data_IF_064421118427
#
_entry.id   IF_064421118427
#
_cell.length_a   1.000
_cell.length_b   1.000
_cell.length_c   1.000
_cell.angle_alpha   90.00
_cell.angle_beta   90.00
_cell.angle_gamma   90.00
#
_symmetry.space_group_name_H-M   'P 1'
#
loop_
_entity.id
_entity.type
_entity.pdbx_description
1 polymer ?
#
# COMPACT_ATOMS: atom_id res chain seq x y z
N UNK A 1 -24.29 24.50 -20.17
CA UNK A 1 -23.62 22.79 -19.92
C UNK A 1 -25.02 22.07 -20.00
N UNK A 2 -25.14 20.89 -20.53
CA UNK A 2 -26.30 20.00 -20.59
C UNK A 2 -25.25 19.17 -19.35
N UNK A 3 -26.49 19.27 -18.13
CA UNK A 3 -26.46 18.32 -17.24
C UNK A 3 -26.94 16.87 -17.75
N UNK A 4 -26.07 15.77 -17.63
CA UNK A 4 -26.96 14.51 -18.06
C UNK A 4 -26.16 13.68 -16.42
N UNK A 5 -27.54 13.38 -16.02
CA UNK A 5 -27.94 12.39 -14.48
C UNK A 5 -26.97 11.30 -14.82
N UNK A 6 -26.46 10.57 -14.39
CA UNK A 6 -25.44 9.67 -14.27
C UNK A 6 -25.28 8.91 -13.47
N UNK A 7 -25.66 7.32 -13.16
CA UNK A 7 -24.99 7.32 -12.09
C UNK A 7 -23.73 6.71 -12.19
N UNK A 8 -22.77 6.75 -11.14
CA UNK A 8 -21.45 6.94 -11.80
C UNK A 8 -21.63 4.96 -10.65
N UNK A 9 -20.78 3.94 -11.23
CA UNK A 9 -20.37 2.55 -11.22
C UNK A 9 -19.46 2.56 -11.21
N UNK A 10 -17.96 3.27 -11.15
CA UNK A 10 -16.52 2.88 -11.36
C UNK A 10 -15.84 3.11 -9.95
N UNK A 11 -16.19 2.85 -8.83
CA UNK A 11 -15.76 3.64 -7.43
C UNK A 11 -14.42 2.19 -7.67
N UNK A 12 -14.26 1.28 -8.14
CA UNK A 12 -12.95 0.47 -8.30
C UNK A 12 -12.03 0.64 -9.19
N UNK A 13 -12.49 1.75 -9.92
CA UNK A 13 -11.09 2.77 -11.15
C UNK A 13 -11.02 3.90 -10.25
N UNK A 14 -11.68 4.72 -9.44
CA UNK A 14 -11.61 6.05 -9.01
C UNK A 14 -12.67 6.39 -7.76
N UNK A 15 -11.92 6.87 -6.88
CA UNK A 15 -13.04 7.64 -6.00
C UNK A 15 -14.13 8.43 -6.51
N UNK A 16 -14.85 9.32 -5.84
CA UNK A 16 -15.24 10.54 -5.51
C UNK A 16 -14.91 11.25 -4.78
N UNK A 17 -14.95 13.00 -5.11
CA UNK A 17 -14.69 14.11 -4.21
C UNK A 17 -15.92 13.92 -3.41
N UNK A 18 -15.55 14.42 -2.05
CA UNK A 18 -16.76 14.59 -1.08
C UNK A 18 -16.68 15.72 -0.60
N UNK A 19 -18.04 16.26 -0.99
CA UNK A 19 -17.96 18.07 -0.71
C UNK A 19 -17.10 18.59 0.76
N UNK A 20 -17.62 17.71 2.02
CA UNK A 20 -16.56 18.20 2.99
C UNK A 20 -15.76 18.21 3.22
N UNK A 21 -14.52 16.97 2.26
CA UNK A 21 -13.27 17.37 2.49
C UNK A 21 -12.81 18.42 1.38
N UNK A 22 -13.52 18.36 0.35
CA UNK A 22 -13.06 19.51 -0.66
C UNK A 22 -13.15 20.98 0.30
N UNK A 23 -13.90 21.05 0.81
CA UNK A 23 -14.42 22.08 1.69
C UNK A 23 -13.02 22.54 3.03
N UNK A 24 -13.09 21.90 3.32
CA UNK A 24 -12.13 21.59 4.51
C UNK A 24 -10.53 21.93 3.69
N UNK A 25 -9.88 21.17 2.73
CA UNK A 25 -8.60 21.36 1.80
C UNK A 25 -8.74 22.92 1.81
N UNK A 26 -10.42 23.51 0.70
CA UNK A 26 -10.38 24.60 0.65
C UNK A 26 -9.71 25.67 1.39
N UNK A 27 -10.96 25.18 2.67
CA UNK A 27 -11.34 26.33 3.70
C UNK A 27 -9.48 26.73 4.63
N UNK A 28 -9.12 25.40 5.26
CA UNK A 28 -8.47 24.81 6.06
C UNK A 28 -6.70 24.93 5.41
N UNK A 29 -6.96 23.97 4.84
CA UNK A 29 -5.39 23.81 4.34
C UNK A 29 -4.70 24.34 3.35
N UNK A 30 -5.18 24.90 1.98
CA UNK A 30 -4.89 25.32 1.24
C UNK A 30 -4.18 27.39 1.70
N UNK A 31 -5.04 27.74 2.21
CA UNK A 31 -4.72 29.00 2.91
C UNK A 31 -3.27 29.09 3.31
N UNK A 32 -2.95 28.00 4.37
CA UNK A 32 -1.05 27.84 5.31
C UNK A 32 -0.16 27.02 4.40
N UNK A 33 -0.95 26.61 2.85
CA UNK A 33 0.25 25.80 1.80
C UNK A 33 1.37 26.52 1.73
N UNK A 34 2.11 25.83 1.84
CA UNK A 34 3.72 26.51 1.50
C UNK A 34 4.78 25.15 1.00
N UNK A 35 5.60 25.72 -0.31
CA UNK A 35 6.67 24.49 -0.46
C UNK A 35 7.86 24.83 0.48
N UNK A 36 8.20 23.68 0.41
CA UNK A 36 9.50 23.18 1.89
C UNK A 36 10.76 23.87 1.45
N UNK A 37 10.68 25.51 0.68
CA UNK A 37 11.96 25.94 0.06
C UNK A 37 12.46 27.37 1.56
N UNK A 38 11.62 27.47 2.10
CA UNK A 38 11.93 28.40 3.34
C UNK A 38 11.60 27.65 4.44
N UNK A 39 12.47 27.28 5.27
CA UNK A 39 12.14 26.48 6.54
C UNK A 39 11.24 27.03 7.77
N UNK A 40 11.77 28.35 8.02
CA UNK A 40 11.41 29.25 9.40
C UNK A 40 9.71 29.97 8.81
N UNK A 41 9.77 30.10 7.42
CA UNK A 41 8.41 30.34 7.34
C UNK A 41 7.13 29.60 8.10
N UNK A 42 5.55 30.36 8.73
CA UNK A 42 4.90 29.69 9.66
C UNK A 42 4.27 28.84 8.58
N UNK A 43 3.79 29.08 7.32
CA UNK A 43 3.47 28.11 6.36
C UNK A 43 4.22 26.90 5.61
N UNK A 44 5.51 26.91 6.06
CA UNK A 44 6.36 25.86 5.87
C UNK A 44 6.21 24.99 7.16
N UNK A 45 6.25 25.26 8.04
CA UNK A 45 6.18 25.12 9.66
C UNK A 45 4.83 23.91 9.58
N UNK A 46 3.45 25.00 8.91
CA UNK A 46 2.76 24.06 9.35
C UNK A 46 2.25 23.27 8.12
N UNK A 47 2.67 23.35 7.00
CA UNK A 47 2.65 22.34 5.90
C UNK A 47 3.38 21.10 6.55
N UNK A 48 4.43 21.28 7.29
CA UNK A 48 5.31 20.10 7.73
C UNK A 48 4.53 19.40 8.71
N UNK A 49 3.97 20.00 9.36
CA UNK A 49 2.89 19.53 10.67
C UNK A 49 1.90 18.41 9.73
N UNK A 50 0.94 19.05 9.07
CA UNK A 50 0.31 17.87 8.34
C UNK A 50 0.75 17.28 7.81
N UNK A 51 1.83 17.09 6.82
CA UNK A 51 2.07 15.58 6.31
C UNK A 51 3.21 14.93 7.48
N UNK A 52 3.85 15.42 8.79
CA UNK A 52 3.80 14.61 9.83
C UNK A 52 2.58 13.69 10.46
N UNK A 53 1.73 14.59 10.71
CA UNK A 53 0.11 14.09 11.08
C UNK A 53 -0.45 12.95 9.95
N UNK A 54 -0.34 13.38 9.10
CA UNK A 54 -1.06 12.26 8.02
C UNK A 54 -0.03 11.13 7.55
N UNK A 55 1.17 11.01 7.91
CA UNK A 55 1.68 10.03 7.93
C UNK A 55 1.45 9.15 9.35
N UNK A 56 1.36 9.77 10.14
CA UNK A 56 1.09 9.41 11.94
C UNK A 56 -0.40 8.44 12.07
N UNK A 57 -1.41 8.80 10.89
CA UNK A 57 -2.02 8.40 10.72
C UNK A 57 -2.50 6.94 10.26
N UNK A 58 -1.74 7.42 8.93
CA UNK A 58 -1.17 6.45 7.95
C UNK A 58 -0.64 5.21 8.43
N UNK A 59 0.05 5.18 9.10
CA UNK A 59 1.12 4.55 10.25
C UNK A 59 0.35 3.37 11.03
N UNK A 60 -1.13 4.30 11.69
CA UNK A 60 -1.65 3.66 12.83
C UNK A 60 -2.87 2.62 11.77
N UNK A 61 -3.30 3.46 10.85
CA UNK A 61 -4.23 2.55 9.89
C UNK A 61 -3.73 1.59 9.51
N UNK A 62 -2.71 1.36 9.03
CA UNK A 62 -1.74 -0.01 8.42
C UNK A 62 -1.06 -0.88 9.66
N UNK A 63 -1.37 -0.24 10.65
CA UNK A 63 -0.45 -1.04 11.81
C UNK A 63 1.26 -1.38 11.57
N UNK A 64 1.57 0.07 11.09
CA UNK A 64 3.36 -0.08 10.78
C UNK A 64 3.69 0.28 12.12
N UNK A 65 4.79 -0.28 12.27
CA UNK A 65 5.80 -0.35 13.54
C UNK A 65 6.83 0.23 13.56
N UNK A 66 8.04 0.57 14.08
CA UNK A 66 8.92 1.59 14.11
C UNK A 66 10.16 1.14 13.17
N UNK A 67 10.22 -0.38 12.44
CA UNK A 67 11.14 -0.30 11.52
C UNK A 67 10.24 -0.25 10.15
N UNK A 68 9.41 -0.15 9.82
CA UNK A 68 7.98 0.79 8.77
C UNK A 68 8.27 1.69 8.47
N UNK A 69 8.99 2.01 7.05
CA UNK A 69 8.81 2.92 6.40
C UNK A 69 7.50 3.43 5.48
N UNK A 70 6.72 4.56 5.99
CA UNK A 70 5.60 5.16 4.89
C UNK A 70 5.87 6.34 4.60
N UNK A 71 5.68 5.74 2.82
CA UNK A 71 6.00 6.96 2.14
C UNK A 71 4.71 7.03 1.10
N UNK A 72 4.52 8.56 1.04
CA UNK A 72 3.16 8.77 0.59
C UNK A 72 3.66 9.56 -0.83
N UNK A 73 2.89 9.14 -1.76
CA UNK A 73 3.32 9.53 -3.61
C UNK A 73 4.31 8.60 -4.33
N UNK A 74 4.41 7.58 -3.41
CA UNK A 74 5.86 6.51 -3.94
C UNK A 74 4.65 5.18 -4.60
N UNK A 75 4.37 5.64 -6.02
CA UNK A 75 4.33 4.25 -6.91
C UNK A 75 5.00 3.02 -7.16
N UNK A 76 4.84 1.91 -7.31
CA UNK A 76 5.82 0.87 -7.53
C UNK A 76 6.90 1.43 -8.04
N UNK A 77 6.92 1.87 -9.46
CA UNK A 77 7.85 2.09 -10.28
C UNK A 77 8.78 3.32 -9.76
N UNK A 78 8.01 4.23 -8.70
CA UNK A 78 9.51 4.72 -8.16
C UNK A 78 10.13 4.44 -6.67
N UNK A 79 9.69 3.41 -5.50
CA UNK A 79 9.93 2.33 -4.94
C UNK A 79 10.99 1.56 -5.77
N UNK A 80 10.77 0.94 -6.94
CA UNK A 80 11.91 0.06 -7.65
C UNK A 80 12.47 0.80 -8.51
N UNK A 81 12.48 1.98 -8.71
CA UNK A 81 13.65 2.67 -8.85
C UNK A 81 14.52 3.49 -7.92
N UNK A 82 14.11 3.27 -6.61
CA UNK A 82 14.87 3.76 -5.79
C UNK A 82 15.92 2.74 -4.84
N UNK A 83 14.88 1.19 -4.99
CA UNK A 83 15.02 -0.16 -4.77
C UNK A 83 16.72 -0.65 -5.43
N UNK A 84 16.33 -0.87 -6.49
CA UNK A 84 16.99 -0.87 -7.83
C UNK A 84 17.67 -2.64 -7.52
N UNK A 85 16.35 -3.52 -7.47
CA UNK A 85 16.93 -4.84 -6.74
C UNK A 85 17.65 -5.42 -8.07
N UNK A 86 18.59 -6.15 -7.62
CA UNK A 86 19.47 -6.76 -8.72
C UNK A 86 19.18 -8.13 -8.71
N UNK A 87 19.55 -8.93 -10.30
CA UNK A 87 18.72 -10.10 -10.24
C UNK A 87 17.79 -10.99 -9.56
N UNK A 88 16.47 -10.30 -9.76
CA UNK A 88 15.34 -10.77 -8.86
C UNK A 88 14.98 -11.62 -10.02
N UNK A 89 13.98 -12.75 -8.91
CA UNK A 89 13.22 -13.37 -9.81
C UNK A 89 11.46 -12.97 -9.43
N UNK A 90 10.41 -12.59 -9.51
CA UNK A 90 9.33 -12.37 -9.26
C UNK A 90 7.70 -13.15 -9.61
N UNK A 91 7.31 -13.22 -8.44
CA UNK A 91 6.40 -14.57 -8.75
C UNK A 91 5.03 -14.00 -8.67
N UNK A 92 3.83 -13.74 -9.87
CA UNK A 92 2.79 -12.90 -9.89
C UNK A 92 2.05 -13.83 -10.16
N UNK A 93 0.63 -13.11 -9.93
CA UNK A 93 -0.60 -13.56 -10.18
C UNK A 93 -0.55 -13.89 -12.25
N UNK A 94 -1.20 -14.86 -12.18
CA UNK A 94 -1.51 -15.37 -13.35
C UNK A 94 -2.11 -14.37 -14.57
N UNK A 95 -3.31 -13.40 -13.62
CA UNK A 95 -3.81 -12.55 -14.86
C UNK A 95 -3.53 -11.26 -14.39
N UNK A 96 -2.44 -10.79 -14.02
CA UNK A 96 -1.88 -9.49 -13.74
C UNK A 96 -1.48 -9.06 -15.44
N UNK A 97 -1.72 -7.93 -15.90
CA UNK A 97 -1.69 -7.22 -17.01
C UNK A 97 -0.48 -6.48 -17.24
N UNK A 98 -0.28 -6.81 -18.59
CA UNK A 98 1.60 -6.14 -18.77
C UNK A 98 1.39 -4.58 -18.40
N UNK A 99 0.80 -4.01 -18.32
CA UNK A 99 0.81 -2.29 -18.22
C UNK A 99 1.36 -2.31 -16.13
N UNK A 100 0.62 -3.39 -15.45
CA UNK A 100 1.01 -3.73 -14.03
C UNK A 100 2.37 -4.25 -13.88
N UNK A 101 2.72 -5.06 -14.76
CA UNK A 101 4.00 -5.92 -14.49
C UNK A 101 4.96 -5.03 -15.28
N UNK A 102 4.98 -3.96 -16.18
CA UNK A 102 5.85 -3.37 -16.45
C UNK A 102 6.84 -2.66 -15.91
N UNK A 103 7.02 -1.89 -14.70
CA UNK A 103 7.54 -1.84 -13.43
C UNK A 103 8.71 -3.11 -13.29
N UNK A 104 8.23 -3.85 -12.97
CA UNK A 104 9.05 -5.51 -12.87
C UNK A 104 9.82 -5.62 -14.12
N UNK A 105 9.56 -5.20 -15.41
CA UNK A 105 10.29 -6.17 -16.71
C UNK A 105 11.24 -4.37 -16.56
N UNK A 106 10.68 -3.63 -16.74
CA UNK A 106 11.95 -2.19 -16.57
C UNK A 106 12.95 -2.09 -15.78
N UNK A 107 12.96 -3.29 -14.74
CA UNK A 107 13.83 -3.84 -13.74
C UNK A 107 14.33 -4.35 -13.99
N UNK A 108 13.77 -5.76 -14.79
CA UNK A 108 14.86 -6.75 -15.75
C UNK A 108 14.82 -7.89 -14.54
N UNK A 109 13.61 -7.93 -14.29
CA UNK A 109 13.06 -8.79 -13.20
C UNK A 109 12.74 -10.05 -14.13
N UNK A 110 12.89 -11.07 -13.65
CA UNK A 110 12.24 -12.67 -14.36
C UNK A 110 11.04 -12.41 -13.52
N UNK A 111 10.14 -12.64 -14.28
CA UNK A 111 8.66 -12.88 -13.95
C UNK A 111 8.09 -14.42 -14.23
N UNK A 112 7.71 -15.24 -12.96
CA UNK A 112 7.19 -16.45 -13.16
C UNK A 112 5.77 -16.30 -12.31
N UNK A 113 4.98 -16.61 -13.49
CA UNK A 113 3.63 -16.57 -13.38
C UNK A 113 2.61 -17.71 -12.42
N UNK A 114 2.16 -17.53 -11.28
CA UNK A 114 1.49 -18.63 -10.77
C UNK A 114 0.52 -19.09 -11.10
N UNK A 115 -0.47 -20.07 -11.68
CA UNK A 115 -1.42 -19.96 -11.99
C UNK A 115 -2.45 -19.98 -10.42
N UNK A 116 -4.46 -19.58 -10.89
CA UNK A 116 -5.23 -19.95 -9.88
C UNK A 116 -5.61 -20.83 -9.59
N UNK A 117 -6.37 -21.86 -8.40
CA UNK A 117 -7.11 -22.90 -8.41
C UNK A 117 -8.38 -22.55 -8.93
N UNK A 118 -9.02 -23.40 -9.26
CA UNK A 118 -10.52 -23.35 -9.50
C UNK A 118 -11.70 -22.72 -9.08
N UNK A 119 -11.30 -22.38 -7.83
CA UNK A 119 -12.09 -21.54 -7.05
C UNK A 119 -11.53 -19.95 -6.83
N UNK A 120 -10.47 -19.88 -7.78
CA UNK A 120 -9.47 -18.17 -8.16
C UNK A 120 -9.08 -17.77 -7.44
N UNK A 121 -8.47 -19.03 -6.17
CA UNK A 121 -7.33 -18.80 -5.39
C UNK A 121 -6.31 -18.80 -6.06
N UNK A 122 -4.73 -18.02 -5.46
CA UNK A 122 -3.41 -18.19 -5.55
C UNK A 122 -3.50 -19.69 -5.27
N UNK A 123 -2.78 -20.62 -6.46
CA UNK A 123 -2.45 -21.84 -6.69
C UNK A 123 -0.60 -21.97 -5.69
N UNK A 124 -1.25 -22.18 -4.03
CA UNK A 124 0.28 -22.42 -3.16
C UNK A 124 0.81 -23.80 -3.34
N UNK A 125 0.28 -24.74 -3.71
CA UNK A 125 1.25 -25.57 -4.18
C UNK A 125 2.59 -25.59 -5.39
N UNK A 126 1.70 -24.69 -6.60
CA UNK A 126 2.68 -24.03 -7.72
C UNK A 126 3.40 -23.08 -7.29
N UNK A 127 3.22 -22.32 -6.15
CA UNK A 127 3.91 -21.44 -5.93
C UNK A 127 4.69 -22.14 -5.44
N UNK A 128 4.70 -22.93 -4.08
CA UNK A 128 5.76 -23.55 -3.59
C UNK A 128 6.92 -24.31 -4.26
N UNK A 129 6.53 -25.09 -5.32
CA UNK A 129 7.68 -25.61 -6.30
C UNK A 129 8.33 -24.37 -7.10
N UNK A 130 7.76 -23.70 -7.53
CA UNK A 130 8.27 -22.54 -8.34
C UNK A 130 9.28 -22.01 -7.38
N UNK A 131 9.33 -21.61 -6.27
CA UNK A 131 10.13 -21.08 -5.06
C UNK A 131 11.33 -21.94 -4.92
N UNK A 132 10.69 -23.50 -5.12
CA UNK A 132 11.74 -24.71 -4.79
C UNK A 132 12.87 -24.99 -5.81
N UNK A 133 12.43 -24.41 -6.97
CA UNK A 133 13.31 -23.89 -8.88
C UNK A 133 14.02 -23.24 -8.29
N UNK A 134 14.14 -22.27 -8.00
CA UNK A 134 14.53 -21.30 -7.70
C UNK A 134 15.52 -20.77 -6.55
N UNK A 135 15.43 -21.84 -5.35
CA UNK A 135 15.77 -21.67 -4.03
C UNK A 135 17.40 -21.79 -4.80
N UNK A 136 18.36 -21.28 -4.21
CA UNK A 136 20.20 -21.61 -4.25
C UNK A 136 19.82 -21.22 -5.94
N UNK A 137 19.60 -20.42 -6.83
CA UNK A 137 19.93 -19.88 -7.93
C UNK A 137 20.49 -18.64 -7.99
N UNK A 138 20.98 -18.05 -6.54
CA UNK A 138 21.57 -16.68 -6.30
C UNK A 138 20.42 -15.45 -6.47
N UNK A 139 19.21 -15.48 -7.11
CA UNK A 139 18.31 -14.58 -7.44
C UNK A 139 17.74 -14.06 -5.85
N UNK A 140 17.59 -13.01 -6.25
CA UNK A 140 16.53 -12.48 -5.51
C UNK A 140 14.92 -12.87 -5.26
N UNK A 141 14.50 -13.73 -4.94
CA UNK A 141 12.99 -14.14 -4.70
C UNK A 141 11.96 -13.49 -4.24
N UNK A 142 10.72 -12.79 -4.71
CA UNK A 142 9.92 -11.62 -4.50
C UNK A 142 8.49 -12.22 -5.26
N UNK A 143 7.88 -12.41 -3.94
CA UNK A 143 6.19 -12.75 -3.69
C UNK A 143 5.69 -10.97 -4.22
N UNK A 144 4.88 -10.96 -5.73
CA UNK A 144 3.95 -9.94 -5.48
C UNK A 144 3.03 -10.11 -6.23
N UNK A 145 1.59 -9.62 -5.44
CA UNK A 145 0.68 -10.63 -5.78
C UNK A 145 -0.78 -9.69 -4.99
N UNK A 146 -1.64 -9.31 -5.36
CA UNK A 146 -2.93 -8.69 -5.38
C UNK A 146 -3.46 -8.91 -3.86
N UNK A 147 -4.43 -8.21 -2.93
CA UNK A 147 -4.91 -8.69 -1.94
C UNK A 147 -6.09 -9.40 -2.59
N UNK A 148 -6.83 -8.62 -3.66
CA UNK A 148 -7.77 -9.59 -4.63
C UNK A 148 -7.49 -9.46 -5.71
N UNK A 149 -8.44 -10.62 -6.49
CA UNK A 149 -8.21 -10.44 -8.11
C UNK A 149 -9.40 -9.19 -8.68
N UNK A 150 -8.61 -8.15 -9.58
CA UNK A 150 -9.59 -7.57 -9.92
C UNK A 150 -10.04 -7.89 -10.71
N UNK A 151 -10.43 -9.43 -11.33
CA UNK A 151 -11.18 -9.65 -12.51
C UNK A 151 -12.45 -10.45 -11.47
N UNK A 152 -12.34 -10.82 -10.18
CA UNK A 152 -13.28 -11.87 -9.60
C UNK A 152 -13.43 -11.60 -8.23
N UNK A 153 -12.96 -10.71 -7.38
CA UNK A 153 -13.07 -9.84 -6.53
C UNK A 153 -12.42 -11.21 -5.15
N UNK A 154 -12.43 -12.24 -5.79
CA UNK A 154 -11.78 -13.06 -4.49
C UNK A 154 -10.36 -12.44 -3.51
N UNK A 155 -10.65 -12.44 -2.39
CA UNK A 155 -9.55 -12.68 -1.99
C UNK A 155 -8.74 -13.31 -1.62
N UNK A 156 -7.22 -12.70 -1.42
CA UNK A 156 -6.18 -13.25 -1.62
C UNK A 156 -5.61 -14.41 0.06
N UNK A 157 -5.50 -15.42 0.00
CA UNK A 157 -4.91 -15.40 1.69
C UNK A 157 -3.49 -15.23 1.76
N UNK A 158 -3.59 -14.42 2.04
CA UNK A 158 -2.55 -13.06 2.44
C UNK A 158 -0.93 -13.42 3.21
N UNK A 159 -1.83 -13.95 3.97
CA UNK A 159 -1.47 -14.75 5.63
C UNK A 159 -0.87 -16.14 5.05
N UNK A 160 -1.18 -17.28 4.84
CA UNK A 160 -0.75 -18.36 3.91
C UNK A 160 0.70 -18.15 3.35
N UNK A 161 -0.37 -17.11 2.07
CA UNK A 161 0.91 -17.03 0.66
C UNK A 161 2.35 -16.48 1.34
N UNK A 162 2.12 -15.53 2.60
CA UNK A 162 3.09 -14.62 3.27
C UNK A 162 4.31 -15.49 4.04
N UNK A 163 3.66 -17.17 4.59
CA UNK A 163 3.48 -17.76 5.31
C UNK A 163 5.20 -18.77 4.41
N UNK A 164 4.17 -18.97 3.21
CA UNK A 164 4.80 -19.73 2.46
C UNK A 164 6.45 -18.77 1.82
N UNK A 165 6.19 -18.05 1.40
CA UNK A 165 7.42 -17.07 0.96
C UNK A 165 8.73 -17.01 1.67
N UNK A 166 8.00 -16.66 3.08
CA UNK A 166 9.02 -16.43 4.24
C UNK A 166 9.92 -17.81 4.85
N UNK A 167 9.06 -18.95 4.54
CA UNK A 167 9.53 -20.34 4.48
C UNK A 167 11.19 -20.27 3.89
N UNK A 168 10.78 -20.05 2.10
CA UNK A 168 11.96 -20.06 1.40
C UNK A 168 12.62 -18.61 1.30
N UNK A 169 12.87 -17.76 2.31
CA UNK A 169 13.03 -16.37 2.29
C UNK A 169 13.19 -15.22 1.03
N UNK A 170 11.99 -15.46 0.23
CA UNK A 170 11.40 -14.60 -0.43
C UNK A 170 11.19 -13.38 0.42
N UNK A 171 10.80 -12.23 -0.49
CA UNK A 171 10.32 -11.46 -0.05
C UNK A 171 8.72 -11.05 -0.47
N UNK A 172 8.00 -10.87 0.38
CA UNK A 172 6.45 -10.85 0.86
C UNK A 172 5.57 -9.04 0.14
N UNK A 173 5.76 -8.69 -1.07
CA UNK A 173 5.26 -7.09 -1.74
C UNK A 173 3.19 -7.71 -2.03
N UNK A 174 2.75 -7.26 -1.51
CA UNK A 174 1.05 -7.15 -2.19
C UNK A 174 0.83 -5.71 -1.66
N UNK A 175 0.10 -5.89 -3.30
CA UNK A 175 -1.35 -4.96 -3.87
C UNK A 175 -2.41 -5.16 -3.31
N UNK A 176 -2.84 -4.18 -2.20
CA UNK A 176 -3.87 -3.56 -1.24
C UNK A 176 -4.80 -2.93 -2.36
N UNK A 177 -4.37 -2.62 -3.36
CA UNK A 177 -5.17 -1.04 -3.93
C UNK A 177 -6.40 -1.40 -4.09
N UNK A 178 -6.92 -3.22 -4.79
CA UNK A 178 -8.41 -3.00 -4.67
C UNK A 178 -9.16 -3.21 -3.19
N UNK A 179 -8.44 -3.45 -2.40
CA UNK A 179 -8.99 -4.02 -1.07
C UNK A 179 -9.35 -2.87 0.14
N UNK A 180 -8.05 -1.86 0.37
CA UNK A 180 -7.74 -0.80 0.81
C UNK A 180 -9.07 0.19 1.19
N UNK A 181 -9.54 0.49 0.19
CA UNK A 181 -10.86 1.28 0.66
C UNK A 181 -11.87 0.54 1.61
N UNK A 182 -12.33 -0.59 1.71
CA UNK A 182 -13.25 -1.47 2.11
C UNK A 182 -12.63 -2.04 3.29
N UNK A 183 -11.51 -2.40 3.60
CA UNK A 183 -11.05 -3.62 4.50
C UNK A 183 -9.68 -3.30 4.95
N UNK A 184 -9.18 -3.40 6.30
CA UNK A 184 -8.01 -3.19 7.25
C UNK A 184 -7.23 -3.57 6.59
N UNK A 185 -5.56 -2.68 6.10
CA UNK A 185 -4.39 -3.27 5.79
C UNK A 185 -3.47 -3.65 6.60
N UNK A 186 -2.77 -4.52 7.30
CA UNK A 186 -2.01 -4.82 8.33
C UNK A 186 -1.07 -5.26 7.53
N UNK A 187 0.21 -4.60 7.71
CA UNK A 187 1.42 -4.76 7.71
C UNK A 187 2.17 -5.70 8.34
N UNK A 188 1.76 -5.62 9.69
CA UNK A 188 2.44 -6.76 10.55
C UNK A 188 0.98 -7.42 11.67
N UNK A 189 0.45 -8.29 10.63
CA UNK A 189 -0.09 -8.81 11.33
C UNK A 189 0.50 -10.00 11.97
N UNK A 190 -0.55 -10.42 12.89
CA UNK A 190 0.18 -11.40 14.54
C UNK A 190 -1.20 -12.06 14.14
N UNK A 191 -0.79 -13.86 14.43
CA UNK A 191 -1.82 -15.08 14.43
C UNK A 191 -1.40 -15.74 15.38
N UNK A 192 -2.01 -16.32 16.51
CA UNK A 192 -1.85 -17.81 17.38
C UNK A 192 -1.19 -18.61 16.44
N UNK A 193 -0.06 -19.43 17.40
CA UNK A 193 0.41 -20.49 16.86
C UNK A 193 1.43 -20.06 16.06
N UNK A 194 1.21 -18.70 15.33
CA UNK A 194 2.56 -18.30 13.78
C UNK A 194 3.37 -17.91 14.76
N UNK A 195 4.73 -18.12 14.25
CA UNK A 195 5.98 -17.25 14.83
C UNK A 195 6.28 -16.07 14.77
N UNK A 196 6.43 -15.04 15.50
CA UNK A 196 6.20 -13.58 15.60
C UNK A 196 7.31 -13.17 14.08
N UNK A 197 6.61 -12.16 13.15
CA UNK A 197 7.28 -12.15 12.05
C UNK A 197 6.80 -12.41 10.98
N UNK A 198 6.62 -13.86 10.84
CA UNK A 198 6.57 -14.74 9.58
C UNK A 198 5.32 -14.23 8.89
N UNK A 199 4.52 -13.33 9.56
CA UNK A 199 3.17 -13.17 8.06
C UNK A 199 2.96 -11.73 7.76
N UNK A 200 4.78 -10.97 8.34
CA UNK A 200 4.25 -9.29 8.18
C UNK A 200 4.97 -9.22 6.75
N UNK A 201 4.42 -8.59 6.19
CA UNK A 201 4.79 -8.03 4.63
C UNK A 201 5.46 -7.32 4.78
N UNK A 202 6.78 -7.51 3.73
CA UNK A 202 7.88 -6.73 3.48
C UNK A 202 7.55 -5.33 2.69
N UNK A 203 6.73 -5.16 2.19
CA UNK A 203 5.98 -4.09 1.05
C UNK A 203 4.75 -4.55 1.19
N UNK A 204 4.06 -3.29 0.97
CA UNK A 204 2.38 -3.11 0.69
C UNK A 204 1.86 -1.86 0.08
N UNK A 205 1.40 -1.88 -1.09
CA UNK A 205 0.86 -0.70 -2.07
C UNK A 205 -0.30 -0.63 -2.24
N UNK A 206 -0.77 0.84 -2.15
CA UNK A 206 -2.44 1.25 -2.10
C UNK A 206 -2.30 2.86 -2.84
N UNK A 207 -3.15 2.60 -3.15
CA UNK A 207 -3.98 4.04 -4.14
C UNK A 207 -5.14 4.54 -3.29
N UNK A 208 -4.81 5.51 -2.77
CA UNK A 208 -5.81 6.67 -2.02
C UNK A 208 -7.01 7.29 -3.22
N UNK A 209 -6.12 7.34 -4.25
CA UNK A 209 -7.48 7.72 -5.50
C UNK A 209 -8.54 7.00 -5.68
N UNK A 210 -8.76 5.48 -4.74
CA UNK A 210 -9.30 4.57 -5.06
C UNK A 210 -10.63 4.64 -3.85
N UNK A 211 -10.49 5.73 -3.13
CA UNK A 211 -11.33 5.52 -0.99
C UNK A 211 -12.41 6.62 -1.58
N UNK A 212 -13.53 6.48 -1.37
CA UNK A 212 -14.47 7.36 -1.21
C UNK A 212 -13.90 8.78 -0.87
N UNK A 213 -14.15 9.64 -1.47
CA UNK A 213 -13.52 11.14 -1.44
C UNK A 213 -12.35 11.25 -1.53
N UNK A 214 -11.19 10.19 -2.13
CA UNK A 214 -9.89 9.69 -2.18
C UNK A 214 -9.55 10.24 -3.75
N UNK A 215 -10.20 11.10 -4.55
CA UNK A 215 -9.94 10.94 -6.02
C UNK A 215 -9.20 12.13 -5.75
N UNK A 216 -7.70 11.88 -7.16
CA UNK A 216 -6.26 12.76 -6.49
C UNK A 216 -5.58 12.49 -5.47
N UNK A 217 -6.10 11.64 -4.85
CA UNK A 217 -5.14 11.15 -3.63
C UNK A 217 -4.13 10.26 -4.44
N UNK A 218 -2.87 10.56 -3.32
CA UNK A 218 -1.34 9.64 -3.70
C UNK A 218 -1.69 8.29 -3.45
N UNK A 219 -0.67 7.56 -4.32
CA UNK A 219 -0.18 5.92 -3.84
C UNK A 219 0.29 5.88 -2.29
N UNK A 220 -0.06 5.08 -1.70
CA UNK A 220 0.63 5.11 -0.72
C UNK A 220 1.42 3.24 -0.36
N UNK A 221 3.14 3.78 -0.24
CA UNK A 221 3.63 2.63 0.19
C UNK A 221 4.27 2.28 1.05
N UNK A 222 4.36 1.24 1.94
CA UNK A 222 4.47 0.60 3.29
C UNK A 222 5.82 0.00 3.30
N UNK A 223 7.24 0.02 3.45
CA UNK A 223 8.21 -1.31 3.65
C UNK A 223 8.38 -1.77 4.84
N UNK A 224 9.41 -2.36 4.81
CA UNK A 224 10.28 -2.72 5.85
C UNK A 224 11.73 -1.90 5.78
N UNK A 225 12.41 -1.43 6.29
CA UNK A 225 13.31 -0.72 6.46
C UNK A 225 14.52 -1.21 5.53
N UNK A 226 14.50 -2.60 6.43
CA UNK A 226 15.77 -3.99 6.04
C UNK A 226 15.93 -4.01 4.51
N UNK A 227 14.80 -3.75 3.65
CA UNK A 227 14.30 -3.88 2.20
C UNK A 227 15.57 -3.05 1.60
N UNK A 228 15.98 -1.79 2.22
CA UNK A 228 17.07 -0.92 1.50
C UNK A 228 19.08 -1.02 2.43
N UNK A 229 18.72 -2.09 3.19
CA UNK A 229 19.87 -2.69 3.96
C UNK A 229 21.19 -2.54 2.96
N UNK A 230 21.07 -2.99 1.69
CA UNK A 230 22.66 -3.20 0.94
C UNK A 230 22.48 -2.65 -0.18
N UNK A 231 21.24 -1.08 0.22
CA UNK A 231 21.81 -0.27 -0.88
C UNK A 231 22.19 1.28 -0.50
N UNK A 232 22.65 2.19 -1.16
CA UNK A 232 23.32 3.48 -1.04
C UNK A 232 22.02 4.12 -0.40
N UNK A 233 21.06 4.11 -0.05
CA UNK A 233 19.53 4.83 0.53
C UNK A 233 19.58 4.30 1.78
N UNK A 234 20.08 3.48 2.60
CA UNK A 234 19.88 3.04 3.88
C UNK A 234 19.86 3.86 4.68
N UNK A 235 18.90 3.88 5.73
CA UNK A 235 19.07 4.80 6.76
C UNK A 235 18.40 4.10 8.07
N UNK A 236 18.90 4.62 9.37
CA UNK A 236 18.48 3.59 10.56
C UNK A 236 17.09 4.85 10.72
N UNK A 237 16.78 5.64 10.65
CA UNK A 237 15.70 6.83 10.33
C UNK A 237 15.14 6.36 9.24
N UNK A 238 13.97 5.93 9.59
CA UNK A 238 12.56 5.57 8.59
C UNK A 238 12.08 7.01 8.00
N UNK A 239 12.23 7.95 8.74
CA UNK A 239 11.56 9.48 8.24
C UNK A 239 12.53 10.05 7.22
N UNK A 240 14.27 9.85 7.18
CA UNK A 240 14.98 10.26 6.40
C UNK A 240 14.90 9.20 4.56
N UNK A 241 14.37 7.82 5.56
CA UNK A 241 14.38 7.29 4.13
C UNK A 241 13.29 7.16 3.46
N UNK A 242 12.08 7.70 4.02
CA UNK A 242 10.68 8.46 3.38
C UNK A 242 10.90 9.46 2.45
N UNK A 243 11.53 10.60 2.99
CA UNK A 243 11.71 11.60 2.60
C UNK A 243 12.15 11.68 1.54
N UNK A 244 13.54 10.66 1.29
CA UNK A 244 13.77 10.30 0.01
C UNK A 244 13.39 9.66 -0.99
N UNK A 245 12.15 8.90 -0.84
CA UNK A 245 11.53 8.51 -1.52
C UNK A 245 10.37 9.37 -1.94
N UNK A 246 9.90 9.85 -1.15
CA UNK A 246 8.43 10.59 -1.17
C UNK A 246 8.51 11.88 -2.25
N UNK A 247 7.45 11.77 -3.47
CA UNK A 247 7.27 12.93 -3.97
C UNK A 247 5.39 13.08 -3.38
N UNK A 248 5.24 13.98 -2.82
CA UNK A 248 4.06 14.38 -2.65
C UNK A 248 3.92 16.10 -2.56
N UNK A 249 2.32 16.60 -2.52
CA UNK A 249 1.96 17.96 -2.50
C UNK A 249 1.13 17.38 -0.59
N UNK A 250 1.49 18.49 -0.16
CA UNK A 250 0.73 18.64 1.24
C UNK A 250 -0.73 18.59 1.49
N UNK A 251 -1.37 18.19 0.42
CA UNK A 251 -2.84 18.18 0.35
C UNK A 251 -3.11 16.86 -0.16
N UNK A 252 -2.36 16.55 -1.04
CA UNK A 252 -2.52 14.54 -1.20
C UNK A 252 -2.30 13.92 -0.26
N UNK A 253 -1.43 14.61 0.88
CA UNK A 253 -0.98 13.83 2.38
C UNK A 253 -1.98 13.88 3.19
N UNK A 254 -2.82 15.02 3.19
CA UNK A 254 -3.89 15.17 4.20
C UNK A 254 -5.39 14.30 3.60
N UNK A 255 -5.16 14.32 2.11
CA UNK A 255 -6.53 13.59 1.58
C UNK A 255 -6.61 12.28 1.77
N UNK A 256 -5.16 11.95 1.64
CA UNK A 256 -4.98 10.12 2.07
C UNK A 256 -5.03 10.28 3.62
N UNK A 257 -5.10 10.83 4.56
CA UNK A 257 -5.03 10.60 5.87
C UNK A 257 -6.85 10.48 6.15
N UNK A 258 -7.40 11.63 5.65
CA UNK A 258 -8.71 11.46 5.70
C UNK A 258 -9.39 10.94 4.95
N UNK A 259 -9.14 10.24 3.82
CA UNK A 259 -9.85 8.87 3.81
C UNK A 259 -9.85 7.93 4.41
N UNK A 260 -8.60 7.28 5.19
CA UNK A 260 -7.95 6.42 6.02
C UNK A 260 -8.87 6.50 6.90
N UNK A 261 -8.99 7.61 7.93
CA UNK A 261 -9.61 7.55 8.53
C UNK A 261 -11.23 7.47 8.79
N UNK A 262 -11.84 7.78 7.44
CA UNK A 262 -12.97 7.39 7.00
C UNK A 262 -13.19 6.20 6.67
N UNK A 263 -12.52 5.50 6.26
CA UNK A 263 -12.61 4.14 6.05
C UNK A 263 -12.80 3.39 7.43
N UNK A 264 -12.02 3.47 8.55
CA UNK A 264 -11.58 3.10 9.41
C UNK A 264 -12.70 3.42 10.27
N UNK A 265 -13.88 4.63 9.99
CA UNK A 265 -14.61 4.71 11.14
C UNK A 265 -16.18 4.14 10.73
N UNK A 266 -15.73 3.41 9.51
CA UNK A 266 -17.02 3.37 8.74
C UNK A 266 -17.17 1.50 8.62
N UNK A 267 -15.67 1.13 9.12
CA UNK A 267 -15.76 -0.32 9.19
C UNK A 267 -16.63 -1.24 9.65
N UNK A 268 -17.08 -2.00 9.89
CA UNK A 268 -17.53 -3.27 9.67
C UNK A 268 -17.73 -3.50 11.62
N UNK A 269 -16.79 -3.90 11.90
CA UNK A 269 -16.16 -3.62 13.38
C UNK A 269 -16.78 -2.40 14.17
N UNK A 270 -16.46 -1.45 13.54
CA UNK A 270 -16.75 -0.23 14.33
C UNK A 270 -18.44 0.00 14.31
N UNK A 271 -19.45 -0.93 13.11
CA UNK A 271 -20.60 -0.81 13.26
C UNK A 271 -20.98 -1.96 14.60
N UNK A 272 -20.17 -2.84 14.18
CA UNK A 272 -21.05 -3.91 15.83
C UNK A 272 -20.52 -3.34 16.73
N UNK A 273 -19.19 -2.96 17.17
CA UNK A 273 -19.01 -2.14 18.68
C UNK A 273 -20.27 -1.40 19.02
N UNK A 274 -20.18 -0.22 17.91
CA UNK A 274 -21.39 0.63 18.30
C UNK A 274 -23.14 -0.38 18.27
N UNK A 275 -23.31 -1.16 17.71
CA UNK A 275 -24.30 -2.15 18.07
C UNK A 275 -24.36 -2.73 19.54
N UNK A 276 -23.21 -2.92 19.83
CA UNK A 276 -22.79 -3.96 21.34
C UNK A 276 -23.34 -2.58 22.50
N UNK A 277 -22.90 -1.30 22.07
CA UNK A 277 -23.17 0.05 22.88
C UNK A 277 -24.67 0.30 23.16
N UNK A 278 -25.47 0.31 22.12
CA UNK A 278 -26.60 0.57 21.63
C UNK A 278 -27.32 -0.64 22.45
N UNK A 279 -27.29 -1.83 22.08
CA UNK A 279 -28.37 -3.18 22.87
C UNK A 279 -28.08 -2.84 24.45
N UNK A 280 -26.83 -2.19 25.28
CA UNK A 280 -26.68 -2.22 26.78
C UNK A 280 -27.50 -0.81 27.24
#
# INVERSE_FOLDING_TARGET
>A
MIHFQVVYCDYSGSGRALNWIEDYIQRDVLPTHAIRSTALSFTSGQTEIFRCESKDIIRRAVRACAEDVVVLGASLTRFLRTLQPQRVVVFVSSRETDGQLAPWKECGAELIKIPETKEGFIDLNNLEHKLQENTGTGKRMIGFFPAASKLTGVLADDVATTLLLHQYRAWSFWDYTLVAPTSAVDMNPTFPGVEEGMVKKDAVFFNCEKFVGGVQGPFVTVFKRELFKNTALYSDDVEVLSETIEEIRCVEAIRAAIVMQLRDAISLQMIADKQDYITR
#
